data_IF_070679327056
#
_entry.id   IF_070679327056
#
_cell.length_a   1.000
_cell.length_b   1.000
_cell.length_c   1.000
_cell.angle_alpha   90.00
_cell.angle_beta   90.00
_cell.angle_gamma   90.00
#
_symmetry.space_group_name_H-M   'P 1'
#
loop_
_entity.id
_entity.type
_entity.pdbx_description
1 polymer ?
#
# COMPACT_ATOMS: atom_id res chain seq x y z
N UNK A 1 13.37 -1.20 25.16
CA UNK A 1 13.10 -2.09 24.33
C UNK A 1 11.89 -2.24 23.30
N UNK A 2 10.60 -2.43 24.63
CA UNK A 2 8.59 -2.73 23.74
C UNK A 2 8.52 -1.57 23.18
N UNK A 3 8.58 -0.31 23.63
CA UNK A 3 8.28 0.75 23.62
C UNK A 3 8.61 0.70 21.50
N UNK A 4 9.92 0.81 21.37
CA UNK A 4 10.47 1.03 20.29
C UNK A 4 10.00 -0.41 18.66
N UNK A 5 9.74 -1.56 19.93
CA UNK A 5 9.30 -2.89 18.67
C UNK A 5 7.63 -2.28 18.37
N UNK A 6 7.28 -1.62 19.28
CA UNK A 6 5.45 -1.11 18.84
C UNK A 6 5.38 -0.60 17.87
N UNK A 7 6.42 0.68 18.00
CA UNK A 7 6.38 1.93 17.25
C UNK A 7 6.67 1.27 15.38
N UNK A 8 7.87 0.21 15.62
CA UNK A 8 8.29 -0.03 14.60
C UNK A 8 7.51 -0.94 13.82
N UNK A 9 6.60 -1.95 14.81
CA UNK A 9 5.23 -2.62 14.00
C UNK A 9 4.29 -1.80 13.63
N UNK A 10 3.79 -1.03 14.58
CA UNK A 10 2.73 0.21 13.73
C UNK A 10 2.97 1.17 12.23
N UNK A 11 4.39 1.12 12.11
CA UNK A 11 4.91 1.99 11.46
C UNK A 11 4.97 1.38 10.28
N UNK A 12 5.18 -0.07 10.32
CA UNK A 12 5.27 -1.52 8.86
C UNK A 12 3.69 -1.55 8.93
N UNK A 13 2.86 -1.51 10.06
CA UNK A 13 1.90 -1.71 9.31
C UNK A 13 1.15 -0.83 8.56
N UNK A 14 0.67 0.83 8.88
CA UNK A 14 0.33 1.57 8.70
C UNK A 14 0.99 1.48 6.98
N UNK A 15 2.46 1.85 6.83
CA UNK A 15 2.87 1.34 5.46
C UNK A 15 2.04 0.26 4.45
N UNK A 16 1.77 -1.01 5.13
CA UNK A 16 1.58 -2.39 4.30
C UNK A 16 -0.06 -1.66 4.11
N UNK A 17 -0.96 -0.87 5.04
CA UNK A 17 -2.00 -0.51 4.52
C UNK A 17 -1.83 0.66 2.96
N UNK A 18 -1.18 1.88 3.31
CA UNK A 18 -1.23 2.57 2.69
C UNK A 18 -0.83 1.86 1.02
N UNK A 19 0.10 1.03 1.03
CA UNK A 19 0.65 0.41 -0.12
C UNK A 19 -0.31 -0.65 -1.14
N UNK A 20 -1.48 -1.13 -0.25
CA UNK A 20 -2.54 -2.04 -0.51
C UNK A 20 -2.90 -1.61 -1.95
N UNK A 21 -3.60 -0.29 -1.50
CA UNK A 21 -4.46 0.30 -2.93
C UNK A 21 -3.62 0.57 -3.70
N UNK A 22 -2.56 1.10 -3.71
CA UNK A 22 -1.67 1.26 -5.04
C UNK A 22 -1.29 -0.12 -5.94
N UNK A 23 -0.87 -1.30 -4.97
CA UNK A 23 -0.87 -2.61 -5.62
C UNK A 23 -2.02 -2.94 -6.10
N UNK A 24 -3.19 -2.54 -5.82
CA UNK A 24 -4.75 -3.24 -6.60
C UNK A 24 -4.53 -1.96 -7.84
N UNK A 25 -4.08 -1.20 -8.36
CA UNK A 25 -4.70 -0.77 -9.43
C UNK A 25 -4.53 -1.41 -10.44
N UNK A 26 -5.10 -1.53 -11.51
CA UNK A 26 -4.78 -2.36 -12.72
C UNK A 26 -3.40 -1.68 -13.58
N UNK A 27 -2.79 -0.65 -13.44
CA UNK A 27 -1.44 -0.39 -13.85
C UNK A 27 -0.31 -0.91 -13.10
N UNK A 28 0.03 -1.37 -12.10
CA UNK A 28 0.71 -2.24 -11.20
C UNK A 28 -0.26 -3.64 -11.22
N UNK A 29 -0.89 -3.64 -11.67
CA UNK A 29 -1.49 -5.71 -11.05
C UNK A 29 -0.87 -6.25 -12.91
N UNK A 30 -0.61 -5.46 -13.89
CA UNK A 30 0.61 -6.39 -15.10
C UNK A 30 2.04 -5.78 -14.76
N UNK A 31 2.23 -5.02 -13.88
CA UNK A 31 3.73 -4.29 -13.87
C UNK A 31 5.02 -5.26 -13.08
N UNK A 32 3.84 -5.76 -11.90
CA UNK A 32 4.70 -6.90 -10.92
C UNK A 32 4.52 -8.19 -11.35
N UNK A 33 6.08 -8.51 -11.62
CA UNK A 33 6.20 -10.00 -11.65
C UNK A 33 6.10 -10.74 -10.14
N UNK A 34 6.14 -12.22 -10.15
CA UNK A 34 5.77 -13.00 -9.14
C UNK A 34 7.06 -12.65 -8.14
N UNK A 35 8.49 -12.64 -8.98
CA UNK A 35 10.00 -11.84 -8.15
C UNK A 35 9.38 -10.78 -6.89
N UNK A 36 8.73 -10.18 -8.04
CA UNK A 36 8.81 -8.08 -7.61
C UNK A 36 8.12 -8.05 -6.67
N UNK A 37 6.72 -9.09 -6.54
CA UNK A 37 5.91 -9.37 -5.23
C UNK A 37 6.38 -10.25 -4.19
N UNK A 38 7.46 -11.08 -4.14
CA UNK A 38 8.52 -11.26 -3.22
C UNK A 38 9.45 -10.34 -3.00
N UNK A 39 9.40 -9.56 -3.41
CA UNK A 39 10.61 -8.47 -2.95
C UNK A 39 10.03 -7.28 -2.47
N UNK A 40 8.53 -7.29 -2.38
CA UNK A 40 8.14 -6.04 -1.53
C UNK A 40 7.98 -6.26 0.10
N UNK A 41 8.75 -5.59 0.62
CA UNK A 41 9.24 -4.96 1.61
C UNK A 41 8.37 -4.04 2.33
N UNK A 42 7.84 -4.11 3.44
CA UNK A 42 6.63 -3.19 4.09
C UNK A 42 7.26 -1.69 5.14
N UNK A 43 8.68 -1.92 5.17
CA UNK A 43 9.27 -1.09 5.59
C UNK A 43 10.28 -0.36 4.52
N UNK A 44 9.81 0.64 3.48
CA UNK A 44 10.90 1.39 2.24
C UNK A 44 10.97 2.60 3.27
N UNK A 45 12.96 2.14 3.11
CA UNK A 45 14.06 3.06 3.82
C UNK A 45 14.51 4.12 2.82
N UNK A 46 14.42 3.66 1.21
CA UNK A 46 15.83 4.44 0.78
C UNK A 46 14.52 4.98 -0.43
N UNK A 47 13.10 4.68 -0.49
CA UNK A 47 12.86 5.65 -1.73
C UNK A 47 11.31 6.35 -2.02
N UNK A 48 11.44 7.72 -1.29
CA UNK A 48 10.21 8.27 -0.81
C UNK A 48 10.12 8.50 -2.69
N UNK A 49 8.90 7.70 -3.63
CA UNK A 49 8.92 7.61 -4.95
C UNK A 49 8.62 9.21 -6.03
N UNK A 50 8.92 9.25 -6.68
CA UNK A 50 9.15 10.11 -7.65
C UNK A 50 8.26 10.72 -8.71
N UNK A 51 6.53 10.22 -8.73
CA UNK A 51 5.63 10.30 -9.33
C UNK A 51 4.52 10.41 -8.38
N UNK A 52 4.49 11.07 -7.48
CA UNK A 52 3.24 11.44 -6.70
C UNK A 52 3.71 11.97 -5.06
N UNK A 53 3.09 13.35 -4.79
CA UNK A 53 3.48 13.47 -3.49
C UNK A 53 1.67 12.98 -3.16
N UNK A 54 2.55 11.70 -1.92
CA UNK A 54 1.24 11.14 -1.12
C UNK A 54 1.41 12.12 0.55
N UNK A 55 0.24 13.31 0.24
CA UNK A 55 0.33 13.79 1.22
C UNK A 55 -0.39 13.31 2.56
N UNK A 56 0.50 12.89 3.72
CA UNK A 56 -0.41 12.24 5.01
C UNK A 56 -0.70 13.06 5.59
N UNK A 57 -1.92 13.47 5.73
CA UNK A 57 -3.33 14.30 6.45
C UNK A 57 -3.24 13.64 7.95
N UNK A 58 -2.42 13.65 8.84
CA UNK A 58 -2.93 13.23 10.28
C UNK A 58 -4.29 13.37 11.03
N UNK A 59 -4.99 14.64 10.48
CA UNK A 59 -6.38 14.58 11.12
C UNK A 59 -7.20 14.29 10.35
N UNK A 60 -6.99 13.21 9.48
CA UNK A 60 -7.76 12.82 8.21
C UNK A 60 -7.49 11.12 8.31
N UNK A 61 -8.70 9.90 8.59
CA UNK A 61 -8.65 8.81 8.58
C UNK A 61 -8.10 7.98 7.43
N UNK A 62 -7.35 7.36 7.07
CA UNK A 62 -6.81 6.38 6.20
C UNK A 62 -8.16 5.74 5.52
N UNK A 63 -8.42 6.05 3.79
CA UNK A 63 -9.74 5.85 3.59
C UNK A 63 -8.71 4.47 2.60
N UNK A 64 -9.14 3.37 3.55
CA UNK A 64 -8.73 1.96 3.45
C UNK A 64 -9.77 1.29 2.60
N UNK A 65 -10.93 2.07 1.94
CA UNK A 65 -11.87 1.78 0.42
C UNK A 65 -11.33 0.69 -0.22
N UNK A 66 -12.03 -0.10 -0.59
CA UNK A 66 -11.25 -0.28 -2.33
C UNK A 66 -11.54 0.50 -3.27
N UNK A 67 -10.66 1.70 -3.67
CA UNK A 67 -10.98 2.79 -4.84
C UNK A 67 -12.32 1.96 -5.74
N UNK A 68 -12.68 2.92 -6.96
CA UNK A 68 -14.18 1.94 -8.03
C UNK A 68 -13.48 0.81 -8.78
N UNK A 69 -12.48 0.96 -8.54
CA UNK A 69 -11.27 -0.18 -9.58
C UNK A 69 -11.27 -1.98 -9.07
N UNK A 70 -11.65 -1.77 -8.18
CA UNK A 70 -11.36 -2.94 -6.90
C UNK A 70 -12.95 -3.92 -7.03
N UNK A 71 -14.13 -3.13 -7.60
CA UNK A 71 -15.10 -4.62 -7.52
C UNK A 71 -15.29 -4.84 -8.88
N UNK A 72 -14.88 -6.00 -8.38
CA UNK A 72 -14.46 -7.04 -9.56
C UNK A 72 -15.81 -7.10 -10.58
N UNK A 73 -15.67 -7.03 -12.10
CA UNK A 73 -16.68 -7.00 -12.85
C UNK A 73 -17.53 -8.11 -12.91
N UNK A 74 -18.82 -8.01 -12.67
CA UNK A 74 -19.97 -8.80 -12.87
C UNK A 74 -20.05 -10.03 -14.00
N UNK A 75 -19.72 -11.20 -13.31
CA UNK A 75 -19.29 -12.62 -14.39
C UNK A 75 -21.15 -12.42 -14.35
N UNK A 76 -21.44 -12.32 -15.80
CA UNK A 76 -21.78 -12.46 -16.99
C UNK A 76 -22.75 -13.68 -16.62
N UNK A 77 -24.51 -13.99 -16.99
CA UNK A 77 -25.26 -14.79 -16.73
C UNK A 77 -25.92 -14.55 -18.01
#
# INVERSE_FOLDING_TARGET
MLVLHLLQSALVHVNTLLLQPVLAERAWAKKLSGEDRRGLTALFWWNINPYGTFRLDMDKRLDLLPGPGSRAAPRGG
#
